data_IF_440218321072
#
_entry.id   IF_440218321072
#
_cell.length_a   1.000
_cell.length_b   1.000
_cell.length_c   1.000
_cell.angle_alpha   90.00
_cell.angle_beta   90.00
_cell.angle_gamma   90.00
#
_symmetry.space_group_name_H-M   'P 1'
#
loop_
_entity.id
_entity.type
_entity.pdbx_description
1 polymer ?
#
# COMPACT_ATOMS: atom_id res chain seq x y z
N UNK A 1 17.09 23.04 -15.81
CA UNK A 1 16.38 22.17 -16.09
C UNK A 1 15.75 21.23 -15.18
N UNK A 2 13.95 21.77 -15.32
CA UNK A 2 13.06 21.40 -14.45
C UNK A 2 13.31 19.47 -14.33
N UNK A 3 13.35 18.93 -13.62
CA UNK A 3 13.16 17.21 -13.45
C UNK A 3 11.80 17.48 -13.11
N UNK A 4 10.93 16.69 -13.92
CA UNK A 4 9.73 16.75 -13.92
C UNK A 4 8.78 15.44 -13.16
N UNK A 5 8.57 15.59 -11.75
CA UNK A 5 8.21 14.76 -11.01
C UNK A 5 7.08 13.91 -11.18
N UNK A 6 6.66 13.51 -12.72
CA UNK A 6 5.47 12.97 -12.89
C UNK A 6 5.83 11.50 -12.80
N UNK A 7 4.69 10.91 -12.14
CA UNK A 7 4.69 9.65 -12.77
C UNK A 7 3.97 8.87 -13.65
N UNK A 8 5.03 8.29 -14.71
CA UNK A 8 4.09 7.98 -15.58
C UNK A 8 3.95 6.21 -15.47
N UNK A 9 2.61 5.73 -15.58
CA UNK A 9 2.29 4.52 -15.17
C UNK A 9 3.27 3.32 -16.38
N UNK A 10 4.20 2.55 -16.04
CA UNK A 10 4.74 1.79 -16.35
C UNK A 10 4.40 -0.02 -16.79
N UNK A 11 4.25 -0.07 -15.90
CA UNK A 11 3.08 -2.12 -15.85
C UNK A 11 2.23 -2.05 -14.73
N UNK A 12 1.48 -3.16 -14.40
CA UNK A 12 0.43 -2.95 -13.15
C UNK A 12 0.94 -4.95 -12.75
N UNK A 13 0.86 -5.13 -11.34
CA UNK A 13 0.63 -6.20 -11.02
C UNK A 13 -0.41 -6.49 -10.19
N UNK A 14 -0.81 -7.86 -10.08
CA UNK A 14 -2.13 -8.87 -9.79
C UNK A 14 -1.54 -9.26 -8.62
N UNK A 15 -1.81 -8.97 -7.75
CA UNK A 15 -1.36 -9.80 -6.25
C UNK A 15 -1.91 -9.57 -5.08
N UNK A 16 -1.64 -10.14 -4.14
CA UNK A 16 -2.30 -10.32 -2.96
C UNK A 16 -1.16 -9.68 -1.78
N UNK A 17 -1.60 -9.16 -1.13
CA UNK A 17 -0.77 -8.87 0.31
C UNK A 17 -0.87 -9.55 2.05
N UNK A 18 0.25 -9.91 2.07
CA UNK A 18 -0.42 -10.57 3.32
C UNK A 18 1.12 -9.99 4.26
N UNK A 19 0.46 -9.92 5.53
CA UNK A 19 1.55 -9.38 6.71
C UNK A 19 2.66 -10.69 7.27
N UNK A 20 3.53 -10.40 8.23
CA UNK A 20 4.68 -11.09 8.34
C UNK A 20 4.15 -12.71 9.06
N UNK A 21 2.40 -12.38 9.42
CA UNK A 21 1.81 -13.36 10.03
C UNK A 21 1.25 -14.17 8.99
N UNK A 22 1.76 -13.89 7.80
CA UNK A 22 0.63 -14.65 6.46
C UNK A 22 -1.11 -14.71 6.19
N UNK A 23 -1.23 -13.32 7.11
CA UNK A 23 -2.94 -12.88 6.95
C UNK A 23 -3.00 -12.10 5.78
N UNK A 24 -4.16 -12.56 4.88
CA UNK A 24 -4.11 -11.56 3.97
C UNK A 24 -5.02 -10.46 4.34
N UNK A 25 -4.44 -9.44 3.59
CA UNK A 25 -4.99 -7.67 2.99
C UNK A 25 -6.53 -7.82 2.64
N UNK A 26 -7.09 -7.24 3.87
CA UNK A 26 -8.76 -7.77 2.96
C UNK A 26 -9.15 -5.86 3.50
N UNK A 27 -9.94 -5.48 1.79
CA UNK A 27 -10.54 -4.21 2.05
C UNK A 27 -11.70 -4.41 2.36
N UNK A 28 -12.62 -2.98 3.37
CA UNK A 28 -14.05 -2.80 3.74
C UNK A 28 -14.24 -1.60 3.33
N UNK A 29 -14.96 -0.89 1.99
CA UNK A 29 -14.63 0.59 1.92
C UNK A 29 -15.83 1.08 2.99
N UNK A 30 -16.83 0.02 2.59
CA UNK A 30 -18.16 0.72 3.58
C UNK A 30 -17.67 0.36 4.97
N UNK A 31 -16.61 0.66 5.56
CA UNK A 31 -16.02 0.55 7.19
C UNK A 31 -15.16 1.36 6.98
N UNK A 32 -14.64 1.72 5.62
CA UNK A 32 -13.87 2.52 5.56
C UNK A 32 -12.29 2.05 5.80
N UNK A 33 -11.97 0.45 6.13
CA UNK A 33 -11.09 -0.27 6.52
C UNK A 33 -10.21 -1.05 5.61
N UNK A 34 -9.40 -1.27 5.68
CA UNK A 34 -8.29 -2.49 5.32
C UNK A 34 -8.39 -3.44 6.61
N UNK A 35 -8.07 -4.94 6.76
CA UNK A 35 -7.32 -5.17 7.63
C UNK A 35 -7.00 -6.82 7.19
N UNK A 36 -5.82 -6.92 8.16
CA UNK A 36 -5.17 -8.45 7.93
C UNK A 36 -5.90 -9.43 8.54
N UNK A 37 -6.46 -10.85 7.65
CA UNK A 37 -7.40 -11.85 8.03
C UNK A 37 -6.39 -13.08 7.87
N UNK A 38 -7.03 -13.92 8.20
CA UNK A 38 -6.86 -15.61 8.40
C UNK A 38 -7.49 -15.61 7.37
N UNK A 39 -7.08 -15.88 6.02
CA UNK A 39 -8.66 -16.32 4.82
C UNK A 39 -7.61 -17.58 4.40
N UNK A 40 -8.63 -18.80 4.21
CA UNK A 40 -8.13 -19.97 3.42
C UNK A 40 -8.36 -19.63 2.42
N UNK A 41 -7.45 -20.23 1.48
CA UNK A 41 -7.44 -20.44 -0.27
C UNK A 41 -8.60 -20.92 -0.60
N UNK A 42 -9.67 -21.15 -0.03
CA UNK A 42 -11.33 -21.73 -0.49
C UNK A 42 -12.35 -20.48 -0.41
N UNK A 43 -12.05 -19.52 0.92
CA UNK A 43 -12.62 -18.19 1.16
C UNK A 43 -12.03 -17.10 -0.05
N UNK A 44 -10.61 -17.17 -0.42
CA UNK A 44 -10.49 -16.13 -1.72
C UNK A 44 -11.00 -16.71 -2.89
N UNK A 45 -12.11 -15.26 -2.47
CA UNK A 45 -13.14 -15.02 -3.90
C UNK A 45 -12.23 -13.90 -4.28
N UNK A 46 -12.39 -14.37 -5.67
CA UNK A 46 -12.35 -12.67 -6.97
C UNK A 46 -13.21 -11.80 -6.35
N UNK A 47 -13.54 -10.61 -6.37
CA UNK A 47 -14.30 -9.23 -6.24
C UNK A 47 -14.49 -8.96 -4.83
N UNK A 48 -13.87 -9.36 -3.88
CA UNK A 48 -14.18 -9.48 -2.54
C UNK A 48 -12.57 -8.40 -1.55
N UNK A 49 -12.44 -7.78 -2.29
CA UNK A 49 -11.46 -6.46 -1.71
C UNK A 49 -10.25 -7.30 -1.27
N UNK A 50 -9.32 -8.51 -1.75
CA UNK A 50 -8.76 -9.25 -1.80
C UNK A 50 -7.54 -9.02 -2.65
N UNK A 51 -7.94 -9.00 -3.47
CA UNK A 51 -6.75 -8.85 -5.17
C UNK A 51 -6.53 -7.91 -5.43
N UNK A 52 -5.54 -7.02 -4.90
CA UNK A 52 -4.66 -5.84 -5.35
C UNK A 52 -4.32 -5.82 -6.83
N UNK A 53 -4.75 -4.81 -7.87
CA UNK A 53 -3.76 -3.97 -8.72
C UNK A 53 -2.61 -3.29 -7.90
N UNK A 54 -1.85 -3.45 -8.43
CA UNK A 54 -0.46 -2.78 -7.74
C UNK A 54 0.23 -1.98 -9.19
N UNK A 55 -0.18 -0.64 -9.62
CA UNK A 55 0.31 0.40 -10.64
C UNK A 55 1.39 0.66 -10.09
N UNK A 56 2.57 0.02 -11.13
CA UNK A 56 4.20 0.85 -11.01
C UNK A 56 4.14 1.90 -11.88
N UNK A 57 4.73 2.79 -11.36
CA UNK A 57 5.27 4.38 -12.29
C UNK A 57 6.75 3.83 -12.67
N UNK A 58 7.73 4.49 -13.46
CA UNK A 58 8.35 4.95 -13.42
C UNK A 58 9.65 5.72 -12.33
N UNK A 59 10.03 5.70 -12.43
CA UNK A 59 11.04 6.48 -11.44
C UNK A 59 12.51 6.50 -12.22
N UNK A 60 12.58 8.05 -11.86
CA UNK A 60 13.80 8.62 -12.03
C UNK A 60 15.05 8.86 -11.20
N UNK A 61 14.59 8.16 -9.83
CA UNK A 61 15.70 8.24 -8.55
C UNK A 61 14.85 6.95 -7.78
N UNK A 62 16.19 5.92 -8.17
CA UNK A 62 15.83 4.31 -8.03
C UNK A 62 16.39 4.18 -6.28
N UNK A 63 16.93 5.31 -5.36
CA UNK A 63 17.49 5.01 -4.09
C UNK A 63 15.87 5.32 -3.43
N UNK A 64 14.96 5.66 -4.08
CA UNK A 64 13.75 5.83 -3.50
C UNK A 64 12.85 5.01 -2.92
N UNK A 65 13.12 3.92 -3.88
CA UNK A 65 12.62 2.67 -4.12
C UNK A 65 11.03 2.85 -5.22
N UNK A 66 10.64 1.85 -6.28
CA UNK A 66 9.56 2.11 -7.12
C UNK A 66 8.27 2.30 -6.72
N UNK A 67 7.95 3.95 -6.94
CA UNK A 67 6.52 3.71 -7.13
C UNK A 67 5.78 3.25 -7.27
N UNK A 68 4.60 3.29 -6.53
CA UNK A 68 3.37 2.07 -7.00
C UNK A 68 2.12 2.90 -6.22
N UNK A 69 1.13 2.58 -6.37
CA UNK A 69 -0.22 3.11 -6.02
C UNK A 69 -1.18 1.84 -6.15
N UNK A 70 -1.92 1.85 -5.20
CA UNK A 70 -2.49 0.33 -5.08
C UNK A 70 -4.42 0.45 -5.42
N UNK A 71 -4.88 -0.56 -6.18
CA UNK A 71 -6.24 -0.58 -6.16
C UNK A 71 -7.10 -1.85 -6.22
N UNK A 72 -8.32 -1.70 -5.94
CA UNK A 72 -8.73 -3.25 -5.52
C UNK A 72 -10.39 -3.22 -6.28
N UNK A 73 -10.62 -4.06 -7.19
CA UNK A 73 -11.93 -4.38 -7.91
C UNK A 73 -12.58 -5.01 -6.30
N UNK A 74 -13.82 -4.51 -6.40
CA UNK A 74 -15.09 -5.39 -5.60
C UNK A 74 -16.44 -4.59 -6.32
N UNK A 75 -16.87 -6.08 -6.47
CA UNK A 75 -17.82 -6.19 -7.44
C UNK A 75 -18.17 -5.56 -8.70
N UNK A 76 -18.57 -4.33 -9.19
CA UNK A 76 -18.41 -3.48 -10.60
C UNK A 76 -17.93 -2.29 -10.34
N UNK A 77 -17.42 -2.54 -8.91
CA UNK A 77 -16.38 -0.98 -8.21
C UNK A 77 -15.09 -0.96 -8.43
N UNK A 78 -14.10 -0.15 -8.92
CA UNK A 78 -12.68 0.25 -8.09
C UNK A 78 -12.81 1.21 -7.15
N UNK A 79 -11.89 0.65 -6.12
CA UNK A 79 -11.03 1.53 -5.14
C UNK A 79 -9.59 1.72 -5.30
N UNK A 80 -8.90 2.87 -5.35
CA UNK A 80 -7.88 2.95 -5.08
C UNK A 80 -7.40 3.79 -3.83
N UNK A 81 -6.30 2.84 -3.02
CA UNK A 81 -5.85 3.08 -1.84
C UNK A 81 -5.08 4.95 -2.15
N UNK A 82 -5.15 5.79 -1.24
CA UNK A 82 -4.63 7.10 -0.73
C UNK A 82 -4.77 6.79 0.83
N UNK A 83 -3.93 8.14 1.21
CA UNK A 83 -3.82 8.48 2.20
C UNK A 83 -4.17 9.99 2.57
N UNK A 84 -5.07 10.23 3.60
CA UNK A 84 -5.72 11.48 4.03
C UNK A 84 -5.91 11.95 5.36
N UNK A 85 -5.39 13.35 5.93
CA UNK A 85 -5.19 13.77 6.86
C UNK A 85 -6.54 13.91 7.68
N UNK A 86 -6.92 13.73 8.80
CA UNK A 86 -8.25 13.58 9.46
C UNK A 86 -7.89 13.57 11.22
N UNK A 87 -8.47 14.97 11.56
CA UNK A 87 -8.32 15.32 12.62
C UNK A 87 -6.47 15.15 13.18
N UNK A 88 -6.28 15.84 12.66
CA UNK A 88 -4.43 15.48 12.63
C UNK A 88 -3.68 14.40 12.41
N UNK A 89 -4.18 13.24 12.46
CA UNK A 89 -3.56 11.76 11.98
C UNK A 89 -3.75 11.62 10.91
N UNK A 90 -2.76 11.15 9.91
CA UNK A 90 -2.79 10.02 8.54
C UNK A 90 -3.13 8.97 8.33
N UNK A 91 -4.06 9.21 7.72
CA UNK A 91 -4.74 7.53 7.12
C UNK A 91 -5.36 7.10 6.34
N UNK A 92 -4.74 5.54 6.05
CA UNK A 92 -5.28 4.97 5.04
C UNK A 92 -6.72 4.70 4.85
N UNK A 93 -7.21 5.31 3.52
CA UNK A 93 -8.57 4.93 2.85
C UNK A 93 -8.34 4.78 1.69
N UNK A 94 -9.81 4.20 0.80
CA UNK A 94 -10.06 3.23 -0.02
C UNK A 94 -10.99 4.30 -0.71
N UNK A 95 -10.67 5.57 -2.03
CA UNK A 95 -11.92 6.16 -2.57
C UNK A 95 -12.74 5.22 -4.11
N UNK A 96 -13.37 5.15 -3.93
CA UNK A 96 -14.11 4.64 -5.48
C UNK A 96 -13.66 5.54 -6.62
N UNK A 97 -13.19 4.99 -7.56
CA UNK A 97 -12.58 5.59 -8.81
C UNK A 97 -11.35 4.40 -9.06
N UNK A 98 -11.14 5.17 -10.20
CA UNK A 98 -9.70 4.34 -11.11
C UNK A 98 -8.42 4.95 -10.33
N UNK A 99 -7.14 4.68 -10.05
CA UNK A 99 -5.99 4.88 -10.58
C UNK A 99 -5.78 5.98 -11.74
N UNK A 100 -5.62 7.65 -11.46
CA UNK A 100 -5.42 7.86 -12.76
C UNK A 100 -3.36 7.09 -13.04
N UNK A 101 -3.56 7.40 -14.60
CA UNK A 101 -2.85 6.97 -16.11
C UNK A 101 -1.00 7.62 -15.43
N UNK A 102 -1.73 9.14 -15.36
CA UNK A 102 -0.58 10.28 -14.98
C UNK A 102 -0.78 11.04 -13.90
N UNK A 103 0.13 11.27 -13.42
CA UNK A 103 0.07 12.01 -11.82
C UNK A 103 1.29 12.87 -12.00
N UNK A 104 0.42 14.52 -12.15
CA UNK A 104 1.93 15.26 -12.91
C UNK A 104 2.81 15.69 -11.18
N UNK A 105 2.78 14.77 -10.31
CA UNK A 105 3.72 15.12 -9.17
C UNK A 105 3.33 14.44 -7.72
N UNK A 106 3.69 14.99 -7.00
CA UNK A 106 3.54 14.99 -5.45
C UNK A 106 2.07 14.44 -5.45
N UNK A 107 1.82 13.14 -4.90
CA UNK A 107 0.05 12.50 -4.80
C UNK A 107 0.17 11.34 -3.24
N UNK A 108 -0.94 11.71 -2.75
CA UNK A 108 -1.30 11.01 -1.55
C UNK A 108 -1.38 9.48 -1.91
N UNK A 109 -1.65 8.52 -3.27
CA UNK A 109 -1.87 7.34 -3.45
C UNK A 109 -0.26 6.81 -3.35
N UNK A 110 0.75 7.52 -3.80
CA UNK A 110 1.60 6.76 -4.02
C UNK A 110 2.46 6.75 -2.94
N UNK A 111 3.14 5.07 -3.13
CA UNK A 111 3.86 4.76 -2.03
C UNK A 111 5.42 4.42 -2.97
N UNK A 112 6.62 4.28 -1.97
CA UNK A 112 7.61 3.78 -2.50
C UNK A 112 8.50 2.56 -2.07
N UNK A 113 7.72 1.98 -2.84
CA UNK A 113 8.17 -0.17 -2.82
C UNK A 113 9.47 -0.65 -2.53
N UNK A 114 9.76 -0.87 -1.38
CA UNK A 114 11.62 -1.39 -0.61
C UNK A 114 11.46 -2.46 -0.81
N UNK A 115 12.30 -3.14 -0.55
CA UNK A 115 12.86 -4.52 -0.43
C UNK A 115 12.70 -3.97 1.48
N UNK A 116 11.86 -5.41 2.13
CA UNK A 116 11.92 -5.52 3.37
C UNK A 116 13.06 -4.99 4.01
N UNK A 117 14.19 -6.03 4.27
CA UNK A 117 15.75 -5.72 4.68
C UNK A 117 16.21 -6.23 2.75
N UNK A 118 17.80 -6.55 3.49
CA UNK A 118 18.76 -6.54 2.33
C UNK A 118 18.96 -8.50 2.23
N UNK A 119 18.38 -8.63 3.43
CA UNK A 119 18.99 -10.67 3.78
C UNK A 119 17.57 -10.94 2.80
N UNK A 120 15.72 -9.85 2.61
CA UNK A 120 14.88 -10.82 1.92
C UNK A 120 14.43 -10.36 0.63
N UNK A 121 14.83 -11.07 -0.27
CA UNK A 121 14.31 -10.21 -1.24
C UNK A 121 12.83 -10.72 -1.45
N UNK A 122 12.20 -11.03 -0.70
CA UNK A 122 11.12 -11.69 -1.07
C UNK A 122 9.73 -11.19 -0.23
N UNK A 123 10.62 -9.72 0.87
CA UNK A 123 9.15 -9.77 1.82
C UNK A 123 9.32 -7.43 1.34
N UNK A 124 8.83 -6.86 1.17
CA UNK A 124 8.52 -5.59 1.09
C UNK A 124 8.27 -4.61 1.80
N UNK A 125 8.39 -3.54 2.03
CA UNK A 125 7.89 -2.47 2.75
C UNK A 125 7.57 -1.20 1.70
N UNK A 126 6.35 -0.51 2.20
CA UNK A 126 5.64 0.08 1.20
C UNK A 126 5.85 2.14 2.23
N UNK A 127 6.73 2.59 1.73
CA UNK A 127 6.54 4.14 2.30
C UNK A 127 6.10 5.31 1.58
N UNK A 128 5.38 5.92 2.18
CA UNK A 128 4.30 6.90 2.18
C UNK A 128 5.14 8.14 0.85
N UNK A 129 4.73 8.46 -0.05
CA UNK A 129 5.73 9.30 -0.78
C UNK A 129 5.86 10.76 -0.24
N UNK A 130 4.59 11.18 0.48
CA UNK A 130 5.23 12.60 1.20
C UNK A 130 5.36 13.08 2.39
N UNK A 131 5.48 11.67 2.45
CA UNK A 131 6.45 11.84 4.34
C UNK A 131 7.59 10.41 4.11
N UNK A 132 8.72 10.94 4.53
CA UNK A 132 9.46 10.12 4.63
C UNK A 132 9.76 9.57 6.31
N UNK A 133 10.09 8.33 5.89
CA UNK A 133 9.65 7.56 7.23
C UNK A 133 8.43 7.15 7.61
N UNK A 134 7.73 7.27 6.64
CA UNK A 134 6.08 6.91 6.88
C UNK A 134 5.80 5.76 6.21
N UNK A 135 5.02 4.59 7.08
CA UNK A 135 5.27 3.20 5.99
C UNK A 135 3.99 2.64 6.93
N UNK A 136 3.41 1.99 5.35
CA UNK A 136 2.22 1.00 5.49
C UNK A 136 2.50 -0.41 6.57
N UNK A 137 1.80 -0.06 7.64
CA UNK A 137 1.91 -1.26 8.52
C UNK A 137 0.93 -1.83 8.92
N UNK A 138 0.35 -2.66 10.16
CA UNK A 138 -0.58 -2.80 10.79
C UNK A 138 -0.73 -2.55 12.22
N UNK A 139 -1.76 -2.46 13.35
CA UNK A 139 -1.63 -2.55 14.47
C UNK A 139 -2.96 -3.36 14.79
N UNK A 140 -2.67 -4.17 16.09
CA UNK A 140 -3.58 -4.67 16.24
C UNK A 140 -4.83 -3.72 17.50
N UNK A 141 -6.13 -4.10 16.93
CA UNK A 141 -7.14 -3.32 17.67
C UNK A 141 -8.15 -4.19 18.08
N UNK A 142 -8.14 -5.29 19.37
CA UNK A 142 -9.16 -6.18 19.66
C UNK A 142 -8.53 -7.26 18.79
N UNK A 143 -9.76 -8.09 17.71
CA UNK A 143 -9.24 -8.71 16.68
C UNK A 143 -8.97 -8.48 15.61
N UNK A 144 -8.73 -6.99 15.41
CA UNK A 144 -8.62 -6.77 14.00
C UNK A 144 -7.07 -6.13 13.94
N UNK A 145 -6.50 -6.59 12.40
CA UNK A 145 -5.37 -6.04 12.35
C UNK A 145 -5.39 -4.92 11.70
N UNK A 146 -5.83 -3.99 11.66
CA UNK A 146 -5.77 -2.48 10.81
C UNK A 146 -4.46 -2.33 9.82
N UNK A 147 -4.77 -2.03 8.56
CA UNK A 147 -3.60 -1.42 7.99
C UNK A 147 -3.44 0.20 8.16
N UNK A 148 -2.57 0.64 8.54
CA UNK A 148 -1.99 1.73 9.34
C UNK A 148 -0.80 1.99 8.33
N UNK A 149 -0.74 4.09 8.73
CA UNK A 149 0.91 4.13 8.34
C UNK A 149 0.79 4.53 9.72
N UNK A 150 2.30 3.97 9.67
CA UNK A 150 2.99 4.08 11.10
C UNK A 150 4.63 5.13 10.76
N UNK A 151 4.78 6.14 11.70
CA UNK A 151 6.38 6.89 11.84
C UNK A 151 7.29 5.62 12.35
N UNK A 152 8.26 5.71 11.39
CA UNK A 152 9.44 5.46 12.23
C UNK A 152 10.67 6.62 12.77
N UNK A 153 11.43 6.37 14.24
CA UNK A 153 11.50 7.74 14.92
C UNK A 153 13.00 7.90 14.11
N UNK A 154 13.85 6.26 13.44
CA UNK A 154 15.28 6.28 13.14
C UNK A 154 14.85 5.51 11.68
N UNK A 155 15.98 5.77 10.87
CA UNK A 155 16.19 5.53 9.35
C UNK A 155 16.09 3.88 9.54
N UNK A 156 17.15 3.40 10.79
CA UNK A 156 17.48 1.70 10.87
C UNK A 156 16.72 1.34 11.40
N UNK A 157 15.71 1.54 11.87
CA UNK A 157 14.64 0.76 12.72
C UNK A 157 13.72 -0.02 11.46
N UNK A 158 13.65 -1.68 12.48
CA UNK A 158 13.22 -2.71 11.72
C UNK A 158 12.22 -2.92 12.65
N UNK A 159 11.04 -2.84 11.75
CA UNK A 159 9.28 -3.07 12.43
C UNK A 159 8.69 -3.68 11.40
N UNK A 160 8.31 -5.14 11.65
CA UNK A 160 7.72 -6.39 10.82
C UNK A 160 6.49 -5.94 11.20
N UNK A 161 5.58 -5.26 11.49
CA UNK A 161 4.62 -5.04 10.89
C UNK A 161 4.28 -4.31 9.82
N UNK A 162 5.50 -3.82 9.64
CA UNK A 162 5.57 -3.09 7.94
C UNK A 162 6.31 -4.42 6.89
N UNK A 163 6.41 -5.39 7.50
CA UNK A 163 6.76 -6.45 6.51
C UNK A 163 5.33 -6.99 5.62
N UNK A 164 5.83 -6.85 4.39
CA UNK A 164 4.71 -7.41 3.27
C UNK A 164 5.36 -8.00 2.14
N UNK A 165 4.50 -9.09 2.08
CA UNK A 165 4.60 -10.16 0.98
C UNK A 165 3.51 -9.78 -0.12
N UNK A 166 4.24 -10.06 -1.81
CA UNK A 166 3.26 -9.58 -2.54
C UNK A 166 2.98 -11.42 -2.84
#
# INVERSE_FOLDING_TARGET
ELECDAFCKEKTLHRVLRNVNSQLLVVRPDLNLAAFEDVTDQEMKSGQGMHFTIHCYKTTTPSAGLPVAFSVQMAEKSYYMCCERERGQMMVRFREGEVPKEIPGESNIIFFKKTFTSCCSRAFKFEYSLEEGMFLAFEEEGDLRKLILKKLSRKDEVDETMKISL
#
